data_IF_981769337173
#
_entry.id   IF_981769337173
#
_cell.length_a   1.000
_cell.length_b   1.000
_cell.length_c   1.000
_cell.angle_alpha   90.00
_cell.angle_beta   90.00
_cell.angle_gamma   90.00
#
_symmetry.space_group_name_H-M   'P 1'
#
loop_
_entity.id
_entity.type
_entity.pdbx_description
1 polymer ?
#
# COMPACT_ATOMS: atom_id res chain seq x y z
N UNK A 1 9.39 -14.90 7.47
CA UNK A 1 9.27 -13.91 5.60
C UNK A 1 8.68 -12.50 6.81
N UNK A 2 9.11 -11.17 6.24
CA UNK A 2 8.46 -9.87 6.84
C UNK A 2 8.43 -9.77 5.07
N UNK A 3 7.01 -9.41 4.97
CA UNK A 3 6.44 -8.62 3.58
C UNK A 3 5.55 -7.41 4.66
N UNK A 4 6.74 -6.62 3.29
CA UNK A 4 5.97 -4.59 3.40
C UNK A 4 5.06 -4.69 2.31
N UNK A 5 3.58 -3.96 2.70
CA UNK A 5 3.02 -3.96 1.54
C UNK A 5 2.11 -2.67 1.41
N UNK A 6 2.23 -1.42 0.40
CA UNK A 6 1.18 -0.50 0.42
C UNK A 6 -0.24 -0.74 0.19
N UNK A 7 -1.14 -0.10 0.79
CA UNK A 7 -2.50 -0.38 1.14
C UNK A 7 -3.10 0.24 0.02
N UNK A 8 -3.06 1.98 -0.25
CA UNK A 8 -3.78 2.80 -1.51
C UNK A 8 -2.68 2.42 -2.59
N UNK A 9 -2.85 2.30 -3.35
CA UNK A 9 -2.80 1.95 -4.86
C UNK A 9 -2.25 0.71 -5.24
N UNK A 10 -2.25 0.00 -4.30
CA UNK A 10 -1.43 -1.40 -4.41
C UNK A 10 -2.66 -2.87 -4.08
N UNK A 11 -3.04 -2.45 -2.17
CA UNK A 11 -4.03 -3.48 -2.20
C UNK A 11 -5.35 -2.90 -2.36
N UNK A 12 -5.33 -1.90 -2.09
CA UNK A 12 -7.17 -1.13 -1.73
C UNK A 12 -7.45 0.56 -2.79
N UNK A 13 -8.35 0.45 -3.33
CA UNK A 13 -8.75 1.33 -4.03
C UNK A 13 -9.77 1.79 -3.73
N UNK A 14 -10.28 3.24 -4.19
CA UNK A 14 -11.61 3.68 -3.63
C UNK A 14 -12.89 3.31 -4.85
N UNK A 15 -13.72 3.24 -3.90
CA UNK A 15 -15.32 2.40 -4.15
C UNK A 15 -15.79 2.64 -6.47
N UNK A 16 -15.35 3.92 -6.36
CA UNK A 16 -15.75 4.27 -7.70
C UNK A 16 -14.99 3.82 -8.94
N UNK A 17 -13.84 3.08 -8.35
CA UNK A 17 -12.83 2.50 -9.36
C UNK A 17 -13.74 0.91 -9.52
N UNK A 18 -14.11 0.46 -8.99
CA UNK A 18 -15.19 -0.69 -9.61
C UNK A 18 -15.69 -0.64 -10.63
N UNK A 19 -14.69 -1.79 -11.97
CA UNK A 19 -15.22 -2.04 -12.87
C UNK A 19 -14.48 -1.39 -13.87
N UNK A 20 -13.44 0.03 -13.49
CA UNK A 20 -13.14 0.85 -14.48
C UNK A 20 -11.91 -0.10 -15.23
N UNK A 21 -11.29 0.77 -15.99
CA UNK A 21 -9.71 0.25 -16.41
C UNK A 21 -8.94 1.33 -15.65
N UNK A 22 -7.46 0.24 -15.38
CA UNK A 22 -6.29 0.76 -14.62
C UNK A 22 -6.15 2.95 -15.08
N UNK A 23 -6.09 3.05 -16.50
CA UNK A 23 -6.36 4.28 -17.03
C UNK A 23 -7.90 5.33 -16.69
N UNK A 24 -8.59 4.61 -16.27
CA UNK A 24 -9.95 5.31 -15.74
C UNK A 24 -9.09 5.86 -14.61
N UNK A 25 -9.01 4.74 -13.98
CA UNK A 25 -9.08 4.67 -12.29
C UNK A 25 -7.93 6.12 -11.79
N UNK A 26 -6.82 6.12 -12.60
CA UNK A 26 -5.76 6.90 -12.54
C UNK A 26 -5.96 8.10 -12.81
N UNK A 27 -6.82 8.62 -13.79
CA UNK A 27 -7.67 9.71 -14.34
C UNK A 27 -8.37 10.08 -13.18
N UNK A 28 -9.28 9.50 -12.48
CA UNK A 28 -10.11 9.86 -11.11
C UNK A 28 -9.10 10.51 -10.12
N UNK A 29 -8.12 9.98 -9.76
CA UNK A 29 -6.71 9.91 -9.19
C UNK A 29 -6.48 11.47 -9.43
N UNK A 30 -5.74 11.98 -10.10
CA UNK A 30 -5.45 12.48 -11.12
C UNK A 30 -6.33 14.22 -11.29
N UNK A 31 -7.65 13.89 -11.47
CA UNK A 31 -8.86 14.83 -11.28
C UNK A 31 -9.45 14.92 -9.58
N UNK A 32 -8.91 13.83 -8.94
CA UNK A 32 -9.14 14.29 -7.39
C UNK A 32 -10.55 14.03 -7.07
N UNK A 33 -11.31 13.24 -7.61
CA UNK A 33 -12.72 12.62 -7.30
C UNK A 33 -12.65 12.49 -6.31
N UNK A 34 -14.38 13.07 -5.99
CA UNK A 34 -14.93 12.89 -4.71
C UNK A 34 -14.55 11.59 -3.44
N UNK A 35 -14.86 10.20 -4.72
CA UNK A 35 -14.46 9.01 -3.87
C UNK A 35 -13.12 8.85 -3.22
N UNK A 36 -11.99 9.73 -4.20
CA UNK A 36 -10.71 9.01 -3.76
C UNK A 36 -10.57 10.16 -2.56
N UNK A 37 -11.20 10.61 -1.87
CA UNK A 37 -11.19 11.18 -0.63
C UNK A 37 -11.67 10.23 0.55
N UNK A 38 -12.75 9.90 0.39
CA UNK A 38 -13.09 8.85 0.69
C UNK A 38 -12.40 7.31 1.37
N UNK A 39 -11.59 7.72 2.11
CA UNK A 39 -10.55 6.32 2.60
C UNK A 39 -11.61 5.27 3.00
N UNK A 40 -12.44 5.00 3.73
CA UNK A 40 -13.32 4.57 4.67
C UNK A 40 -14.07 3.83 3.71
N UNK A 41 -14.60 4.11 2.39
CA UNK A 41 -15.15 3.21 1.63
C UNK A 41 -14.37 2.25 0.73
N UNK A 42 -12.65 2.42 1.17
CA UNK A 42 -12.04 1.64 -0.06
C UNK A 42 -12.35 0.15 -0.14
N UNK A 43 -11.96 -0.43 -1.12
CA UNK A 43 -12.21 -1.81 -1.51
C UNK A 43 -10.90 -2.24 -1.81
N UNK A 44 -11.01 -3.92 -1.21
CA UNK A 44 -9.53 -4.32 -1.88
C UNK A 44 -9.67 -4.75 -3.53
N UNK A 45 -8.88 -4.50 -4.03
CA UNK A 45 -8.30 -4.60 -5.82
C UNK A 45 -8.30 -6.64 -5.91
N UNK A 46 -8.92 -6.91 -6.88
CA UNK A 46 -8.88 -8.35 -6.83
C UNK A 46 -9.19 -9.34 -5.83
N UNK A 47 -8.40 -10.30 -5.86
CA UNK A 47 -7.94 -11.56 -4.65
C UNK A 47 -6.73 -10.95 -3.46
N UNK A 48 -6.56 -10.18 -3.29
CA UNK A 48 -5.49 -9.92 -2.71
C UNK A 48 -5.76 -10.29 -1.10
N UNK A 49 -6.92 -10.07 -0.76
CA UNK A 49 -6.80 -10.65 0.94
C UNK A 49 -6.74 -12.25 0.96
N UNK A 50 -7.14 -13.08 -0.02
CA UNK A 50 -6.81 -14.14 -0.29
C UNK A 50 -5.58 -14.45 -0.63
N UNK A 51 -4.59 -14.04 -1.37
CA UNK A 51 -2.84 -14.29 -1.50
C UNK A 51 -2.52 -13.55 -0.54
N UNK A 52 -2.59 -13.08 0.62
CA UNK A 52 -2.22 -12.19 1.93
C UNK A 52 -2.39 -13.66 2.38
N UNK A 53 -3.56 -14.14 2.66
CA UNK A 53 -3.63 -15.45 3.53
C UNK A 53 -3.01 -16.50 3.32
N UNK A 54 -2.98 -16.94 2.20
CA UNK A 54 -1.86 -18.11 1.49
C UNK A 54 -0.19 -17.57 2.46
N UNK A 55 -0.19 -16.71 1.83
CA UNK A 55 1.20 -15.87 2.24
C UNK A 55 1.76 -16.26 3.85
N UNK A 56 0.11 -15.89 4.58
CA UNK A 56 0.37 -15.71 6.28
C UNK A 56 -0.05 -17.17 6.45
N UNK A 57 -0.64 -17.57 6.01
CA UNK A 57 -0.64 -19.36 6.44
C UNK A 57 0.48 -20.35 6.18
N UNK A 58 1.91 -19.66 5.25
CA UNK A 58 3.31 -20.34 5.09
C UNK A 58 3.81 -19.94 5.91
N UNK A 59 3.87 -18.71 7.23
CA UNK A 59 4.69 -17.97 8.01
C UNK A 59 5.45 -16.50 7.28
N UNK A 60 4.25 -16.11 6.06
CA UNK A 60 4.61 -14.44 6.40
C UNK A 60 4.00 -13.86 7.38
N UNK A 61 5.05 -12.64 7.68
CA UNK A 61 4.69 -11.62 8.61
C UNK A 61 4.30 -10.47 8.02
N UNK A 62 3.30 -9.94 8.00
CA UNK A 62 2.50 -8.91 7.35
C UNK A 62 2.85 -7.59 8.02
N UNK A 63 3.13 -6.88 7.30
CA UNK A 63 3.41 -5.28 7.68
C UNK A 63 2.72 -4.30 6.78
N UNK A 64 1.60 -3.55 6.88
CA UNK A 64 0.86 -2.91 5.86
C UNK A 64 1.22 -1.33 6.15
N UNK A 65 1.65 -0.44 5.01
CA UNK A 65 2.19 0.49 4.58
C UNK A 65 1.00 1.59 3.84
N UNK A 66 0.41 2.57 4.87
CA UNK A 66 -0.65 3.46 4.69
C UNK A 66 -0.04 4.54 4.04
N UNK A 67 -1.05 4.98 3.36
CA UNK A 67 -0.87 6.45 2.35
C UNK A 67 -1.53 7.68 3.35
N UNK A 68 -2.52 7.07 4.77
CA UNK A 68 -2.82 8.16 5.66
C UNK A 68 -1.33 8.37 6.28
N UNK A 69 -1.73 9.23 6.81
CA UNK A 69 -0.58 10.35 7.82
C UNK A 69 -0.98 11.42 8.94
N UNK A 70 -0.54 11.32 10.01
CA UNK A 70 -0.75 12.91 11.19
C UNK A 70 -0.13 14.02 10.42
N UNK A 71 0.43 14.02 9.29
CA UNK A 71 0.98 15.68 8.71
C UNK A 71 -0.19 16.21 8.00
N UNK A 72 -1.05 17.32 8.92
CA UNK A 72 -1.46 17.81 8.12
C UNK A 72 -1.21 18.90 7.03
N UNK A 73 0.11 18.76 6.69
CA UNK A 73 0.72 19.74 5.66
C UNK A 73 1.30 18.21 4.60
N UNK A 74 0.98 17.00 4.79
CA UNK A 74 1.10 16.47 3.76
C UNK A 74 1.01 17.06 2.12
N UNK A 75 1.28 16.39 0.89
CA UNK A 75 1.32 17.15 -0.19
C UNK A 75 -0.20 16.38 -0.31
N UNK A 76 -0.95 17.27 -1.65
CA UNK A 76 -2.32 16.54 -1.93
C UNK A 76 -2.54 15.36 -2.12
N UNK A 77 -4.37 15.05 -1.34
CA UNK A 77 -4.22 13.82 -1.48
C UNK A 77 -4.08 13.07 -0.05
N UNK A 78 -2.81 13.22 0.19
CA UNK A 78 -2.67 12.63 1.62
C UNK A 78 -2.70 13.25 3.16
N UNK A 79 -4.61 13.19 3.69
CA UNK A 79 -4.82 13.85 4.64
C UNK A 79 -5.81 13.26 5.21
N UNK A 80 -6.17 12.57 6.99
CA UNK A 80 -5.96 13.77 7.63
C UNK A 80 -6.23 12.76 9.44
N UNK A 81 -5.47 13.65 10.58
CA UNK A 81 -5.90 13.59 11.43
C UNK A 81 -6.12 11.90 11.96
N UNK A 82 -5.92 11.79 13.64
CA UNK A 82 -5.71 11.13 14.77
C UNK A 82 -7.47 9.94 14.23
N UNK A 83 -7.93 10.03 13.84
CA UNK A 83 -9.45 9.31 13.50
C UNK A 83 -9.45 8.54 12.27
N UNK A 84 -8.84 9.43 11.17
CA UNK A 84 -8.52 8.80 10.01
C UNK A 84 -7.27 7.29 10.02
N UNK A 85 -6.61 7.45 11.07
CA UNK A 85 -5.17 5.90 11.18
C UNK A 85 -6.32 4.78 11.36
N UNK A 86 -7.30 4.95 11.94
CA UNK A 86 -8.50 3.94 12.46
C UNK A 86 -8.65 3.47 11.18
N UNK A 87 -8.92 3.99 10.28
CA UNK A 87 -9.63 3.75 8.76
C UNK A 87 -9.33 2.83 8.14
N UNK A 88 -8.01 2.49 8.09
CA UNK A 88 -7.62 1.52 7.27
C UNK A 88 -7.09 0.02 8.49
N UNK A 89 -7.24 0.12 9.17
CA UNK A 89 -7.28 -1.51 10.14
C UNK A 89 -9.12 -1.51 10.33
N UNK A 90 -10.09 -0.51 10.13
CA UNK A 90 -11.28 -0.88 10.21
C UNK A 90 -11.70 -1.83 8.93
N UNK A 91 -10.71 -1.25 7.53
CA UNK A 91 -11.13 -1.74 6.28
C UNK A 91 -10.21 -3.23 6.21
N UNK A 92 -9.04 -3.09 7.00
CA UNK A 92 -8.29 -4.53 6.67
C UNK A 92 -9.37 -5.76 7.33
N UNK A 93 -9.96 -5.33 8.87
CA UNK A 93 -10.90 -5.93 9.51
C UNK A 93 -12.07 -6.87 8.46
N UNK A 94 -12.77 -5.32 8.24
CA UNK A 94 -14.13 -5.52 7.49
C UNK A 94 -14.15 -6.55 5.94
N UNK A 95 -12.89 -6.43 5.50
CA UNK A 95 -12.81 -7.32 4.43
C UNK A 95 -11.67 -8.73 4.63
N UNK A 96 -11.34 -8.66 5.79
CA UNK A 96 -10.71 -9.86 6.66
C UNK A 96 -9.21 -10.23 6.29
N UNK A 97 -8.54 -9.18 6.00
CA UNK A 97 -7.17 -9.05 6.02
C UNK A 97 -6.58 -9.91 6.60
N UNK A 98 -5.45 -10.55 6.61
CA UNK A 98 -4.81 -11.48 7.78
C UNK A 98 -4.08 -10.09 8.81
N UNK A 99 -3.83 -10.96 9.98
CA UNK A 99 -3.66 -9.82 11.06
C UNK A 99 -1.80 -8.80 10.73
N UNK A 100 -1.46 -8.00 10.72
CA UNK A 100 -0.63 -7.41 10.76
C UNK A 100 -0.65 -5.54 11.10
N UNK A 101 0.47 -5.58 11.40
CA UNK A 101 0.92 -3.92 11.81
C UNK A 101 0.59 -3.23 10.81
N UNK A 102 -0.55 -1.98 10.95
CA UNK A 102 -0.73 -0.95 10.26
C UNK A 102 0.58 0.20 10.52
N UNK A 103 1.53 0.58 9.57
CA UNK A 103 2.43 1.61 9.49
C UNK A 103 1.73 2.87 8.78
N UNK A 104 1.83 3.89 9.37
CA UNK A 104 1.64 5.28 8.89
C UNK A 104 2.72 6.28 8.90
N UNK A 105 2.80 7.33 7.96
CA UNK A 105 4.02 8.67 8.42
C UNK A 105 3.49 9.21 9.59
N UNK A 106 4.65 9.28 10.57
CA UNK A 106 4.51 10.10 11.44
C UNK A 106 5.17 11.92 11.03
N UNK A 107 4.84 12.70 11.67
CA UNK A 107 4.99 14.20 11.18
C UNK A 107 6.76 14.35 11.22
N UNK A 108 7.42 14.60 9.90
CA UNK A 108 8.29 14.50 9.17
C UNK A 108 8.98 13.33 8.94
N UNK A 109 8.41 12.64 8.78
CA UNK A 109 8.70 10.61 8.69
C UNK A 109 8.72 10.20 7.10
N UNK A 110 9.37 9.84 6.26
CA UNK A 110 9.14 9.35 5.14
C UNK A 110 8.82 7.62 5.22
N UNK A 111 8.18 7.26 4.38
CA UNK A 111 7.82 6.00 3.88
C UNK A 111 9.35 5.65 3.71
N UNK A 112 10.35 5.99 3.24
CA UNK A 112 11.53 5.05 3.44
C UNK A 112 12.07 5.03 5.00
N UNK A 113 12.28 5.60 5.75
CA UNK A 113 12.50 6.02 6.98
C UNK A 113 11.76 4.87 7.73
N UNK A 114 10.27 4.55 7.35
CA UNK A 114 9.73 3.13 7.76
C UNK A 114 9.93 2.17 6.94
N UNK A 115 10.06 1.74 5.80
CA UNK A 115 10.76 0.54 5.40
C UNK A 115 12.04 0.03 5.60
N UNK A 116 12.88 1.27 6.34
CA UNK A 116 14.39 0.60 6.66
C UNK A 116 14.30 0.67 8.06
N UNK A 117 13.27 0.71 9.04
CA UNK A 117 13.11 0.68 10.11
C UNK A 117 12.55 -0.92 10.50
N UNK A 118 11.94 -1.10 9.42
CA UNK A 118 10.92 -2.14 9.33
C UNK A 118 12.09 -3.29 8.98
N UNK A 119 12.82 -3.33 7.71
CA UNK A 119 13.94 -3.60 6.82
C UNK A 119 13.33 -5.03 6.38
N UNK A 120 11.92 -5.10 5.80
CA UNK A 120 11.46 -6.44 5.79
C UNK A 120 12.26 -6.79 4.34
N UNK A 121 12.10 -8.19 4.41
CA UNK A 121 12.38 -9.42 3.45
C UNK A 121 11.67 -9.22 2.07
N UNK A 122 10.69 -8.47 2.08
CA UNK A 122 9.84 -8.19 0.70
C UNK A 122 9.62 -6.88 0.76
N UNK A 123 9.09 -5.97 -0.14
CA UNK A 123 8.32 -5.11 -0.04
C UNK A 123 7.48 -4.60 -1.63
N UNK A 124 6.55 -4.80 -1.32
CA UNK A 124 5.64 -4.80 -2.63
C UNK A 124 4.70 -3.14 -2.44
N UNK A 125 5.01 -2.75 -3.43
CA UNK A 125 4.32 -1.34 -3.57
C UNK A 125 4.06 -0.95 -5.18
N UNK A 126 3.34 0.13 -5.18
CA UNK A 126 2.81 0.38 -6.73
C UNK A 126 4.13 1.35 -7.56
N UNK A 127 4.06 1.01 -8.75
CA UNK A 127 4.52 2.43 -9.77
C UNK A 127 4.73 4.16 -9.66
N UNK A 128 3.53 4.04 -8.56
CA UNK A 128 3.17 5.74 -8.16
C UNK A 128 2.83 6.12 -10.14
N UNK A 129 2.29 5.74 -11.23
CA UNK A 129 2.01 6.34 -11.75
C UNK A 129 1.28 7.73 -12.29
N UNK A 130 0.37 7.80 -10.98
CA UNK A 130 -0.70 8.97 -11.16
C UNK A 130 0.22 9.97 -10.41
N UNK A 131 1.76 9.90 -9.62
CA UNK A 131 1.99 11.14 -8.49
C UNK A 131 3.46 11.55 -9.35
N UNK A 132 4.25 10.44 -9.95
CA UNK A 132 5.45 10.95 -10.47
C UNK A 132 5.80 9.53 -11.10
N UNK A 133 5.32 8.45 -10.88
CA UNK A 133 6.57 7.24 -11.38
C UNK A 133 7.36 6.62 -10.17
N UNK A 134 7.86 6.13 -10.58
CA UNK A 134 9.15 5.37 -9.87
C UNK A 134 9.99 5.91 -9.05
N UNK A 135 9.99 7.55 -9.59
CA UNK A 135 10.64 8.49 -8.51
C UNK A 135 10.18 8.60 -7.37
N UNK A 136 8.75 8.69 -7.21
CA UNK A 136 8.29 8.69 -6.01
C UNK A 136 8.14 7.60 -5.24
N UNK A 137 8.86 6.36 -5.60
CA UNK A 137 8.31 4.81 -5.14
C UNK A 137 9.00 4.81 -3.63
N UNK A 138 8.61 4.52 -2.53
CA UNK A 138 9.73 4.16 -1.18
C UNK A 138 11.06 3.82 -1.63
N UNK A 139 11.05 2.99 -1.81
CA UNK A 139 12.43 1.90 -2.46
C UNK A 139 13.62 2.84 -3.70
N UNK A 140 13.40 4.07 -3.79
CA UNK A 140 13.74 5.19 -4.30
C UNK A 140 14.57 5.84 -3.96
N UNK A 141 14.22 5.70 -1.94
CA UNK A 141 14.58 6.62 -1.29
C UNK A 141 15.31 5.92 -0.05
N UNK A 142 15.06 4.56 -0.10
CA UNK A 142 15.45 3.72 0.95
C UNK A 142 17.41 3.68 1.09
N UNK A 143 18.01 3.65 2.26
CA UNK A 143 19.44 3.74 1.82
C UNK A 143 20.29 2.40 1.59
N UNK A 144 21.15 2.54 0.51
CA UNK A 144 21.18 1.51 -0.59
C UNK A 144 21.37 0.09 -0.09
N UNK A 145 22.40 0.25 1.33
CA UNK A 145 22.97 -0.75 2.45
C UNK A 145 21.53 -2.06 2.43
N UNK A 146 20.50 -1.35 3.08
CA UNK A 146 19.01 -1.26 3.31
C UNK A 146 18.41 -1.76 2.48
N UNK A 147 18.59 -1.43 0.85
CA UNK A 147 17.63 -1.57 -0.03
C UNK A 147 18.27 -3.10 -0.49
N UNK A 148 19.74 -3.10 -0.61
CA UNK A 148 20.05 -4.37 -1.15
C UNK A 148 19.92 -5.65 -0.77
N UNK A 149 19.16 -5.51 0.81
CA UNK A 149 18.03 -6.90 1.68
C UNK A 149 16.85 -6.61 0.91
N UNK A 150 16.42 -6.04 0.60
CA UNK A 150 15.09 -5.63 0.21
C UNK A 150 14.60 -6.16 -1.32
N UNK A 151 14.02 -7.22 -1.24
CA UNK A 151 13.13 -7.95 -2.94
C UNK A 151 12.02 -6.48 -3.24
N UNK A 152 12.65 -6.44 -3.68
CA UNK A 152 11.04 -5.01 -4.24
C UNK A 152 10.61 -5.93 -5.64
N UNK A 153 9.09 -5.73 -4.90
CA UNK A 153 7.87 -6.33 -6.10
C UNK A 153 7.34 -4.71 -6.35
N UNK A 154 7.70 -4.06 -7.25
CA UNK A 154 6.78 -3.24 -8.20
C UNK A 154 5.89 -3.97 -8.71
N UNK A 155 4.57 -3.07 -8.78
CA UNK A 155 3.33 -3.21 -9.65
C UNK A 155 3.01 -2.47 -9.96
N UNK A 156 1.87 -2.32 -11.22
CA UNK A 156 1.30 -1.31 -11.69
C UNK A 156 0.37 -0.85 -10.70
N UNK A 157 0.35 0.56 -9.90
CA UNK A 157 -0.98 1.05 -9.82
C UNK A 157 -2.20 0.71 -10.11
N UNK A 158 -2.78 0.31 -8.99
CA UNK A 158 -4.41 -0.14 -9.12
C UNK A 158 -4.46 -1.41 -9.94
N UNK A 159 -3.32 -2.16 -10.30
CA UNK A 159 -3.42 -3.60 -10.75
C UNK A 159 -3.41 -4.58 -10.07
N UNK A 160 -3.33 -4.93 -8.22
CA UNK A 160 -3.44 -5.48 -7.47
C UNK A 160 -2.18 -6.71 -7.81
N UNK A 161 -2.21 -7.41 -6.87
CA UNK A 161 -0.92 -8.52 -6.28
C UNK A 161 -1.82 -9.93 -7.04
N UNK A 162 -2.62 -10.20 -7.59
CA UNK A 162 -3.04 -11.41 -8.40
C UNK A 162 -2.53 -12.64 -8.88
N UNK A 163 -1.56 -11.54 -9.96
CA UNK A 163 -0.64 -12.24 -10.36
C UNK A 163 0.86 -13.23 -9.97
N UNK A 164 0.69 -12.23 -8.76
CA UNK A 164 1.98 -12.72 -7.82
C UNK A 164 2.16 -14.46 -7.76
N UNK A 165 2.82 -15.28 -6.87
CA UNK A 165 2.98 -16.33 -7.20
C UNK A 165 2.35 -16.25 -5.82
N UNK A 166 1.37 -17.81 -5.49
CA UNK A 166 0.88 -18.19 -4.27
C UNK A 166 2.18 -18.93 -3.27
N UNK A 167 3.16 -19.58 -3.73
CA UNK A 167 4.14 -20.08 -2.64
C UNK A 167 5.22 -18.98 -2.16
N UNK A 168 5.07 -18.77 -0.73
CA UNK A 168 5.93 -17.58 -0.22
C UNK A 168 7.41 -17.52 -0.60
N UNK A 169 7.79 -19.08 -0.66
CA UNK A 169 9.39 -18.90 -1.50
C UNK A 169 9.45 -18.68 -2.64
N UNK A 170 8.69 -18.41 -3.47
CA UNK A 170 8.74 -18.01 -5.11
C UNK A 170 8.65 -16.36 -4.86
N UNK A 171 8.18 -15.54 -3.93
CA UNK A 171 7.80 -14.55 -3.85
C UNK A 171 9.04 -13.59 -3.83
#
# INVERSE_FOLDING_TARGET
MKILVFLQGTLLMHKSAIGKTREQIIRQVKEQEESVRDFNAYVPIGNAVDKLKKWTKQGAEMFYLSALTEDKKARGDEVIGREGLKVDQEILDRYGFPKGQVYHRQKGESYAQIAERIAPDVLIEDDCDSIGGEKEMTITFVNPEIKRRIKLIAIKEFGGIDHLPDDLSEL
#
